data_IF_766907957176
#
_entry.id   IF_766907957176
#
_cell.length_a   1.000
_cell.length_b   1.000
_cell.length_c   1.000
_cell.angle_alpha   90.00
_cell.angle_beta   90.00
_cell.angle_gamma   90.00
#
_symmetry.space_group_name_H-M   'P 1'
#
loop_
_entity.id
_entity.type
_entity.pdbx_description
1 polymer ?
#
# COMPACT_ATOMS: atom_id res chain seq x y z
N UNK A 1 10.49 30.87 37.74
CA UNK A 1 12.18 30.09 38.01
C UNK A 1 12.33 29.21 38.74
N UNK A 2 11.61 27.65 38.59
CA UNK A 2 11.52 26.43 39.48
C UNK A 2 12.70 25.30 38.79
N UNK A 3 13.82 25.04 39.26
CA UNK A 3 14.83 24.10 38.83
C UNK A 3 14.39 22.57 38.23
N UNK A 4 14.09 22.42 36.77
CA UNK A 4 14.44 21.06 36.38
C UNK A 4 15.60 20.83 36.22
N UNK A 5 15.41 19.29 37.48
CA UNK A 5 16.88 18.66 37.14
C UNK A 5 16.73 17.49 36.61
N UNK A 6 17.54 17.53 35.38
CA UNK A 6 17.74 16.74 34.15
C UNK A 6 17.99 14.75 34.68
N UNK A 7 18.16 14.53 36.18
CA UNK A 7 18.48 13.18 36.74
C UNK A 7 17.21 12.55 37.14
N UNK A 8 16.24 13.46 37.22
CA UNK A 8 14.59 13.39 37.62
C UNK A 8 13.47 12.60 36.56
N UNK A 9 13.61 13.42 35.95
CA UNK A 9 13.14 12.54 34.42
C UNK A 9 13.43 11.65 33.83
N UNK A 10 14.76 11.35 33.91
CA UNK A 10 15.76 9.91 33.06
C UNK A 10 14.77 8.85 34.05
N UNK A 11 15.19 9.14 35.63
CA UNK A 11 14.47 8.17 36.23
C UNK A 11 13.08 7.61 36.25
N UNK A 12 12.65 8.73 36.14
CA UNK A 12 10.61 8.29 35.53
C UNK A 12 10.58 7.62 34.13
N UNK A 13 11.01 8.29 33.22
CA UNK A 13 11.28 7.49 32.22
C UNK A 13 11.65 6.09 32.04
N UNK A 14 12.66 5.60 32.88
CA UNK A 14 12.96 4.57 32.53
C UNK A 14 12.07 3.53 34.18
N UNK A 15 11.44 4.24 34.82
CA UNK A 15 10.79 3.60 35.53
C UNK A 15 9.02 3.08 34.82
N UNK A 16 8.57 3.74 34.15
CA UNK A 16 7.71 3.69 33.47
C UNK A 16 7.85 2.68 31.99
N UNK A 17 8.75 2.91 32.01
CA UNK A 17 9.39 1.88 30.41
C UNK A 17 9.16 0.34 31.08
N UNK A 18 9.98 -0.21 32.41
CA UNK A 18 9.82 -0.96 32.92
C UNK A 18 8.54 -1.36 32.89
N UNK A 19 7.55 -0.53 33.77
CA UNK A 19 6.28 -1.11 34.07
C UNK A 19 5.37 -1.25 32.95
N UNK A 20 5.70 -0.62 31.60
CA UNK A 20 4.99 -1.47 30.48
C UNK A 20 5.83 -2.51 30.21
N UNK A 21 6.76 -2.60 30.40
CA UNK A 21 7.59 -4.08 29.71
C UNK A 21 6.89 -5.01 30.35
N UNK A 22 6.66 -5.41 31.65
CA UNK A 22 6.36 -5.93 32.83
C UNK A 22 4.66 -6.34 32.68
N UNK A 23 4.03 -5.46 32.26
CA UNK A 23 2.67 -5.61 31.96
C UNK A 23 2.77 -5.94 30.59
N UNK A 24 3.39 -5.76 29.55
CA UNK A 24 3.46 -6.56 28.42
C UNK A 24 3.72 -7.90 28.60
N UNK A 25 4.92 -8.81 29.30
CA UNK A 25 5.38 -9.42 29.61
C UNK A 25 3.81 -10.14 30.63
N UNK A 26 3.91 -9.85 31.15
CA UNK A 26 2.56 -10.43 32.04
C UNK A 26 1.50 -10.73 31.56
N UNK A 27 0.84 -10.16 30.64
CA UNK A 27 0.22 -10.15 28.84
C UNK A 27 0.33 -11.75 28.73
N UNK A 28 1.30 -11.53 28.23
CA UNK A 28 2.24 -12.42 27.49
C UNK A 28 2.05 -14.12 28.36
N UNK A 29 2.33 -13.81 29.34
CA UNK A 29 2.44 -15.03 30.52
C UNK A 29 0.83 -15.27 30.97
N UNK A 30 -0.50 -14.99 30.38
CA UNK A 30 -1.45 -14.93 30.96
C UNK A 30 -1.69 -14.68 32.68
N UNK A 31 -0.54 -13.65 33.13
CA UNK A 31 -0.72 -13.40 34.60
C UNK A 31 -1.35 -11.93 34.77
N UNK A 32 -2.24 -12.29 35.24
CA UNK A 32 -3.11 -10.77 35.72
C UNK A 32 -3.29 -10.26 34.62
N UNK A 33 -3.84 -10.18 33.51
CA UNK A 33 -3.94 -9.56 31.93
C UNK A 33 -4.88 -8.27 32.28
N UNK A 34 -5.93 -8.12 33.45
CA UNK A 34 -6.25 -6.49 33.03
C UNK A 34 -5.99 -5.85 34.20
N UNK A 35 -5.06 -5.97 35.23
CA UNK A 35 -4.51 -5.35 35.55
C UNK A 35 -2.80 -4.39 34.62
N UNK A 36 -2.37 -5.81 34.05
CA UNK A 36 -1.78 -5.45 33.12
C UNK A 36 -2.47 -4.87 32.11
N UNK A 37 -2.78 -4.51 31.35
CA UNK A 37 -3.88 -4.08 30.73
C UNK A 37 -4.03 -2.52 30.80
N UNK A 38 -5.04 -2.18 32.26
CA UNK A 38 -4.98 -1.03 33.07
C UNK A 38 -3.46 -0.33 32.71
N UNK A 39 -2.74 -0.87 33.04
CA UNK A 39 -1.36 -0.49 32.96
C UNK A 39 -0.69 0.27 31.57
N UNK A 40 -0.61 -0.43 30.70
CA UNK A 40 -0.64 0.03 29.03
C UNK A 40 -1.78 0.68 28.76
N UNK A 41 -3.32 1.14 29.10
CA UNK A 41 -4.22 1.90 28.65
C UNK A 41 -3.67 3.10 29.41
N UNK A 42 -3.32 3.51 30.63
CA UNK A 42 -3.36 4.48 30.83
C UNK A 42 -2.10 5.17 30.75
N UNK A 43 -1.30 4.53 30.12
CA UNK A 43 -0.21 5.73 28.95
C UNK A 43 -0.89 6.18 28.17
N UNK A 44 -1.71 5.64 27.62
CA UNK A 44 -2.83 6.18 26.11
C UNK A 44 -3.24 7.75 26.52
N UNK A 45 -3.69 6.98 27.76
CA UNK A 45 -4.75 8.12 28.48
C UNK A 45 -4.14 9.54 29.33
N UNK A 46 -2.82 9.14 29.13
CA UNK A 46 -2.32 10.21 30.23
C UNK A 46 -1.74 11.61 29.12
N UNK A 47 -1.55 13.09 30.27
CA UNK A 47 -1.46 13.65 29.37
C UNK A 47 0.02 13.78 28.60
N UNK A 48 0.15 14.15 27.15
CA UNK A 48 1.45 14.33 26.65
C UNK A 48 2.08 13.29 26.98
N UNK A 49 1.90 12.03 26.58
CA UNK A 49 2.76 10.92 26.62
C UNK A 49 4.46 10.99 26.20
N UNK A 50 3.98 11.87 24.83
CA UNK A 50 4.86 11.30 23.63
C UNK A 50 6.46 11.43 24.24
N UNK A 51 6.71 12.04 25.20
CA UNK A 51 8.16 12.09 25.59
C UNK A 51 8.48 10.11 26.11
N UNK A 52 7.92 10.26 26.87
CA UNK A 52 7.79 9.05 27.57
C UNK A 52 7.72 7.51 26.29
N UNK A 53 6.61 7.68 25.55
CA UNK A 53 6.49 6.72 24.21
C UNK A 53 7.83 7.29 23.88
N UNK A 54 8.15 8.00 23.03
CA UNK A 54 9.49 7.96 22.26
C UNK A 54 10.86 7.56 22.53
N UNK A 55 10.63 7.29 24.11
CA UNK A 55 11.88 7.22 24.55
C UNK A 55 11.95 5.31 24.96
N UNK A 56 10.25 4.79 25.01
CA UNK A 56 10.09 3.58 25.13
C UNK A 56 10.68 3.05 24.12
N UNK A 57 10.06 3.55 22.71
CA UNK A 57 10.53 3.24 21.50
C UNK A 57 12.34 2.64 20.99
N UNK A 58 12.71 3.84 21.15
CA UNK A 58 14.32 3.94 21.23
C UNK A 58 15.17 2.91 22.20
N UNK A 59 14.29 2.53 23.48
CA UNK A 59 15.13 2.40 24.37
C UNK A 59 15.18 0.66 24.55
N UNK A 60 13.53 0.62 24.43
CA UNK A 60 12.72 -0.99 24.94
C UNK A 60 13.68 -2.05 24.54
N UNK A 61 13.69 -3.32 24.88
CA UNK A 61 14.40 -4.27 24.23
C UNK A 61 12.81 -5.33 24.15
N UNK A 62 11.64 -4.82 24.26
CA UNK A 62 10.33 -6.20 24.39
C UNK A 62 9.51 -5.20 23.33
N UNK A 63 9.69 -6.00 22.08
CA UNK A 63 8.92 -5.16 20.83
C UNK A 63 7.53 -5.03 21.18
N UNK A 64 7.22 -5.74 22.26
CA UNK A 64 4.86 -5.85 22.59
C UNK A 64 5.20 -4.55 23.34
N UNK A 65 5.99 -3.78 24.15
CA UNK A 65 6.41 -2.50 24.54
C UNK A 65 6.46 -0.67 23.82
N UNK A 66 7.28 -1.27 23.09
CA UNK A 66 7.63 -0.28 21.67
C UNK A 66 6.20 -0.35 20.75
N UNK A 67 5.57 -1.75 20.46
CA UNK A 67 4.13 -1.77 19.70
C UNK A 67 3.29 -0.78 20.68
N UNK A 68 3.12 -0.82 22.04
CA UNK A 68 1.75 -0.34 23.30
C UNK A 68 2.34 1.35 22.85
N UNK A 69 3.54 1.50 22.88
CA UNK A 69 3.96 2.88 23.52
C UNK A 69 3.94 3.84 21.68
N UNK A 70 4.15 3.12 20.82
CA UNK A 70 3.33 3.85 19.51
C UNK A 70 1.64 3.85 19.64
N UNK A 71 1.38 2.85 19.95
CA UNK A 71 -0.45 2.68 20.35
C UNK A 71 -0.82 3.76 20.91
N UNK A 72 0.17 4.25 22.03
CA UNK A 72 -0.28 5.14 22.98
C UNK A 72 0.13 6.89 22.26
N UNK A 73 1.56 6.67 21.73
CA UNK A 73 1.51 8.19 21.29
C UNK A 73 0.20 8.63 19.92
N UNK A 74 -0.61 7.86 19.21
CA UNK A 74 -1.66 7.59 18.32
C UNK A 74 -2.91 8.11 19.35
N UNK A 75 -3.14 7.43 20.53
CA UNK A 75 -4.23 7.64 20.89
C UNK A 75 -4.04 9.26 21.66
N UNK A 76 -3.25 9.50 22.13
CA UNK A 76 -3.12 10.80 22.85
C UNK A 76 -3.07 12.00 22.25
N UNK A 77 -2.50 11.75 20.84
CA UNK A 77 -2.51 12.97 19.27
C UNK A 77 -3.35 13.14 18.75
N UNK A 78 -4.61 12.02 19.07
CA UNK A 78 -5.70 12.45 18.44
C UNK A 78 -6.77 12.71 19.44
N UNK A 79 -6.92 12.50 20.28
CA UNK A 79 -7.39 12.95 21.39
C UNK A 79 -7.50 14.60 21.74
N UNK A 80 -5.61 14.77 21.81
CA UNK A 80 -5.24 16.26 22.53
C UNK A 80 -4.56 16.89 20.57
N UNK A 81 -5.06 16.67 19.91
CA UNK A 81 -5.11 17.20 18.58
C UNK A 81 -5.07 18.75 18.04
N UNK A 82 -6.37 19.68 19.21
CA UNK A 82 -7.03 20.42 18.51
C UNK A 82 -5.63 21.48 19.64
N UNK A 83 -5.35 21.06 20.47
CA UNK A 83 -4.48 21.47 21.93
C UNK A 83 -2.98 21.40 21.54
N UNK A 84 -2.61 20.63 20.59
CA UNK A 84 -1.31 20.82 20.54
C UNK A 84 -0.57 21.59 19.09
N UNK A 85 0.23 22.58 19.65
CA UNK A 85 1.19 22.98 18.79
C UNK A 85 1.29 22.35 16.91
N UNK A 86 1.58 23.23 16.08
CA UNK A 86 1.89 22.33 15.02
C UNK A 86 3.22 21.87 14.91
N UNK A 87 4.31 22.14 15.97
CA UNK A 87 5.48 21.83 16.42
C UNK A 87 5.59 20.57 16.56
N UNK A 88 5.04 20.61 17.16
CA UNK A 88 4.43 19.20 18.17
C UNK A 88 4.08 18.35 17.19
N UNK A 89 3.10 18.61 16.64
CA UNK A 89 2.52 17.77 15.32
C UNK A 89 3.13 17.43 14.42
N UNK A 90 3.87 17.86 13.85
CA UNK A 90 5.31 17.94 13.00
C UNK A 90 6.41 17.21 13.19
N UNK A 91 6.99 17.12 14.77
CA UNK A 91 7.64 16.80 15.10
C UNK A 91 7.63 14.87 15.10
N UNK A 92 6.09 14.41 16.08
CA UNK A 92 5.55 13.84 16.67
C UNK A 92 5.86 12.47 14.38
N UNK A 93 5.49 13.16 13.67
CA UNK A 93 5.07 12.48 12.36
C UNK A 93 6.66 12.24 12.22
N UNK A 94 7.73 13.09 12.25
CA UNK A 94 8.97 13.36 11.53
C UNK A 94 10.01 12.33 12.53
N UNK A 95 9.23 12.36 14.03
CA UNK A 95 10.02 10.56 14.77
C UNK A 95 9.82 9.84 14.00
N UNK A 96 8.48 9.15 13.97
CA UNK A 96 8.00 8.16 13.31
C UNK A 96 8.04 7.68 11.78
N UNK A 97 8.11 8.66 11.37
CA UNK A 97 9.56 8.41 9.93
C UNK A 97 10.65 8.25 9.89
N UNK A 98 11.48 8.73 10.88
CA UNK A 98 12.81 8.62 11.09
C UNK A 98 12.69 6.95 11.98
N UNK A 99 12.31 6.69 13.18
CA UNK A 99 12.38 5.49 13.41
C UNK A 99 12.38 4.52 12.88
N UNK A 100 11.27 4.33 11.70
CA UNK A 100 10.83 3.34 10.54
C UNK A 100 11.80 3.33 9.75
N UNK A 101 12.72 4.09 9.10
CA UNK A 101 14.27 4.26 8.38
C UNK A 101 15.35 3.92 9.38
N UNK A 102 15.08 4.65 10.56
CA UNK A 102 16.28 3.39 11.57
C UNK A 102 16.32 2.37 11.33
N UNK A 103 15.27 1.83 12.01
CA UNK A 103 14.80 0.18 12.17
C UNK A 103 14.69 -0.58 11.13
N UNK A 104 14.97 0.00 9.72
CA UNK A 104 14.15 -0.68 8.52
C UNK A 104 15.06 -2.28 8.59
N UNK A 105 15.75 -2.95 9.21
CA UNK A 105 16.29 -4.00 9.48
C UNK A 105 15.94 -5.06 10.21
N UNK A 106 14.90 -3.84 11.23
CA UNK A 106 14.86 -4.62 12.76
C UNK A 106 13.45 -6.27 12.29
N UNK A 107 13.60 -7.27 12.91
CA UNK A 107 13.00 -8.36 12.88
C UNK A 107 11.79 -8.36 13.14
N UNK A 108 10.97 -7.31 14.32
CA UNK A 108 10.05 -6.76 14.82
C UNK A 108 9.20 -6.08 13.40
N UNK A 109 8.48 -7.12 12.52
CA UNK A 109 7.75 -6.18 11.49
C UNK A 109 6.55 -5.76 11.80
N UNK A 110 6.11 -5.79 12.81
CA UNK A 110 4.90 -5.49 13.61
C UNK A 110 5.06 -4.42 14.18
N UNK A 111 5.90 -4.15 14.52
CA UNK A 111 6.57 -2.94 15.35
C UNK A 111 6.73 -1.62 14.51
N UNK A 112 7.48 -2.01 13.19
CA UNK A 112 7.50 -1.15 12.15
C UNK A 112 6.24 -0.51 11.56
N UNK A 113 5.17 -1.64 10.94
CA UNK A 113 3.63 -1.23 10.42
C UNK A 113 2.89 -0.36 11.60
N UNK A 114 3.33 -1.07 13.03
CA UNK A 114 2.48 -0.22 13.82
C UNK A 114 2.89 1.44 13.84
N UNK A 115 4.30 1.74 13.68
CA UNK A 115 4.84 3.01 13.41
C UNK A 115 4.33 3.82 12.23
N UNK A 116 4.42 2.85 11.09
CA UNK A 116 4.33 3.72 9.83
C UNK A 116 2.44 3.90 9.68
N UNK A 117 1.40 3.00 10.63
CA UNK A 117 0.10 3.19 10.83
C UNK A 117 0.20 4.60 11.47
N UNK A 118 0.58 4.35 12.88
CA UNK A 118 0.74 5.64 13.46
C UNK A 118 1.48 6.63 12.90
N UNK A 119 2.30 7.12 11.90
CA UNK A 119 2.74 8.47 11.76
C UNK A 119 2.09 8.23 9.83
N UNK A 120 0.92 7.75 9.14
CA UNK A 120 -0.32 7.89 8.63
C UNK A 120 -1.14 8.55 8.95
N UNK A 121 -1.63 8.00 10.01
CA UNK A 121 -3.00 8.68 11.12
C UNK A 121 -2.94 9.85 11.29
N UNK A 122 -1.31 10.74 11.91
CA UNK A 122 -1.41 11.71 12.62
C UNK A 122 -0.88 12.69 10.99
N UNK A 123 -0.57 11.93 10.09
CA UNK A 123 -0.87 13.26 8.60
C UNK A 123 -1.48 13.10 8.24
N UNK A 124 -2.63 12.21 8.16
CA UNK A 124 -3.92 12.23 7.37
C UNK A 124 -4.86 13.65 8.44
N UNK A 125 -4.67 13.36 10.03
CA UNK A 125 -5.30 14.13 10.73
C UNK A 125 -4.83 15.72 10.78
N UNK A 126 -4.14 16.00 10.40
CA UNK A 126 -2.86 17.23 10.26
C UNK A 126 -3.19 17.83 8.47
N UNK A 127 -3.36 16.97 7.40
CA UNK A 127 -3.59 17.18 6.34
C UNK A 127 -3.70 18.22 5.91
N UNK A 128 -5.10 18.56 6.28
CA UNK A 128 -5.58 20.31 6.08
C UNK A 128 -5.05 21.41 6.76
N UNK A 129 -4.47 21.37 7.85
CA UNK A 129 -3.54 22.05 9.02
C UNK A 129 -1.95 22.34 7.96
N UNK A 130 -1.36 21.51 7.63
CA UNK A 130 -0.22 21.30 6.82
C UNK A 130 -0.46 22.29 5.53
N UNK A 131 0.98 23.01 6.05
CA UNK A 131 1.55 23.89 4.47
C UNK A 131 1.91 22.62 3.46
N UNK A 132 2.05 22.97 2.12
CA UNK A 132 2.64 22.10 1.31
C UNK A 132 3.69 22.17 1.40
N UNK A 133 4.83 22.99 2.17
CA UNK A 133 6.27 22.82 2.15
C UNK A 133 6.77 21.84 3.58
N UNK A 134 5.93 21.51 4.39
CA UNK A 134 5.37 20.92 5.62
C UNK A 134 5.33 19.48 4.85
N UNK A 135 4.21 19.23 4.27
CA UNK A 135 4.29 17.73 3.35
C UNK A 135 5.51 17.35 2.58
N UNK A 136 6.12 18.17 2.07
CA UNK A 136 7.35 18.12 1.30
C UNK A 136 8.75 17.11 2.09
N UNK A 137 8.54 17.93 3.17
CA UNK A 137 9.29 17.39 4.22
C UNK A 137 9.53 16.01 4.46
N UNK A 138 8.09 15.98 5.00
CA UNK A 138 7.73 14.24 5.81
C UNK A 138 8.04 13.18 4.29
N UNK A 139 7.70 13.41 3.04
CA UNK A 139 7.98 12.98 2.05
C UNK A 139 9.17 12.66 1.55
N UNK A 140 10.27 14.39 1.50
CA UNK A 140 11.85 13.56 1.11
C UNK A 140 12.23 12.60 1.92
N UNK A 141 11.82 12.24 3.00
CA UNK A 141 13.10 11.21 3.72
C UNK A 141 12.47 10.16 3.24
N UNK A 142 10.92 9.96 3.05
CA UNK A 142 10.45 8.83 2.52
C UNK A 142 10.99 8.05 1.21
N UNK A 143 10.84 9.51 0.09
CA UNK A 143 11.52 9.77 -1.56
C UNK A 143 12.92 8.60 -1.51
N UNK A 144 13.49 9.56 -0.31
CA UNK A 144 15.00 9.15 0.10
C UNK A 144 15.08 7.78 0.39
N UNK A 145 14.75 7.08 1.21
CA UNK A 145 14.34 5.58 0.89
C UNK A 145 14.05 4.43 0.19
N UNK A 146 13.06 5.08 -0.61
CA UNK A 146 12.72 4.53 -1.48
C UNK A 146 13.47 4.41 -2.99
N UNK A 147 14.21 5.29 -3.00
CA UNK A 147 15.50 5.52 -4.21
C UNK A 147 16.54 4.43 -4.06
N UNK A 148 16.63 4.04 -2.66
CA UNK A 148 17.49 2.71 -1.69
C UNK A 148 18.79 3.01 -1.90
N UNK A 149 19.40 4.16 -1.84
CA UNK A 149 20.66 4.37 -1.39
C UNK A 149 21.30 3.94 -0.55
N UNK A 150 20.35 3.53 0.45
CA UNK A 150 20.54 3.66 2.04
C UNK A 150 20.40 1.87 1.76
N UNK A 151 19.98 1.16 1.44
CA UNK A 151 19.76 -0.20 1.14
C UNK A 151 18.65 -0.68 1.19
N UNK A 152 18.49 -2.10 0.87
CA UNK A 152 17.10 -2.78 0.34
C UNK A 152 16.17 -2.46 1.64
N UNK A 153 16.69 -2.75 2.86
CA UNK A 153 15.96 -2.74 4.03
C UNK A 153 15.10 -1.26 4.06
N UNK A 154 15.94 -0.26 4.08
CA UNK A 154 15.17 1.12 3.86
C UNK A 154 14.43 1.37 2.81
N UNK A 155 14.36 0.77 1.35
CA UNK A 155 13.69 1.01 0.64
C UNK A 155 12.52 0.24 0.48
N UNK A 156 12.58 -1.19 0.99
CA UNK A 156 11.32 -1.38 1.19
C UNK A 156 10.54 -0.77 2.40
N UNK A 157 11.18 -0.68 3.49
CA UNK A 157 10.12 0.53 4.10
C UNK A 157 9.68 1.38 4.28
N UNK A 158 10.32 2.62 3.42
CA UNK A 158 9.53 3.62 2.68
C UNK A 158 8.25 3.18 1.89
N UNK A 159 8.49 2.10 0.79
CA UNK A 159 7.41 2.10 -0.11
C UNK A 159 5.92 1.24 1.35
N UNK A 160 6.86 0.45 2.28
CA UNK A 160 5.30 0.10 3.02
C UNK A 160 4.97 0.94 4.08
N UNK A 161 5.84 2.12 4.12
CA UNK A 161 5.40 3.34 5.08
C UNK A 161 3.94 4.33 3.79
N UNK A 162 4.24 4.03 2.42
CA UNK A 162 3.18 4.70 1.54
C UNK A 162 2.03 3.47 1.19
N UNK A 163 2.27 2.62 1.30
CA UNK A 163 1.17 1.22 2.01
C UNK A 163 0.31 1.43 2.56
N UNK A 164 0.92 1.90 3.92
CA UNK A 164 0.27 2.31 5.03
C UNK A 164 -0.77 3.85 4.82
N UNK A 165 0.55 4.78 4.19
CA UNK A 165 -0.28 5.87 3.86
C UNK A 165 -1.53 5.85 3.03
N UNK A 166 -1.53 5.26 2.07
CA UNK A 166 -2.91 4.82 1.04
C UNK A 166 -3.87 4.13 1.65
N UNK A 167 -3.35 3.35 2.27
CA UNK A 167 -4.58 2.04 3.28
C UNK A 167 -5.24 3.54 4.24
N UNK A 168 -4.40 4.45 4.52
CA UNK A 168 -4.80 5.66 5.84
C UNK A 168 -6.01 6.41 4.59
N UNK A 169 -5.55 6.85 3.61
CA UNK A 169 -6.06 7.87 2.77
C UNK A 169 -7.70 7.26 1.93
N UNK A 170 -7.48 5.88 2.39
CA UNK A 170 -8.49 5.60 1.02
C UNK A 170 -10.00 4.98 2.44
N UNK A 171 -10.70 5.64 1.40
CA UNK A 171 -12.15 5.60 2.42
C UNK A 171 -12.75 3.75 2.73
N UNK A 172 -12.20 2.96 2.68
CA UNK A 172 -12.44 1.29 3.32
C UNK A 172 -11.87 0.92 3.97
N UNK A 173 -10.16 1.49 4.50
CA UNK A 173 -9.32 1.27 5.54
C UNK A 173 -8.92 2.40 6.12
N UNK A 174 -9.61 4.04 6.56
CA UNK A 174 -9.36 4.86 6.87
C UNK A 174 -9.72 4.75 8.56
N UNK A 175 -8.64 5.22 9.17
CA UNK A 175 -9.16 4.41 10.62
C UNK A 175 -10.33 5.95 11.51
N UNK A 176 -11.00 5.29 12.00
CA UNK A 176 -11.91 6.14 12.66
C UNK A 176 -11.29 7.42 13.78
N UNK A 177 -11.20 8.88 13.08
CA UNK A 177 -10.79 9.72 13.68
C UNK A 177 -11.70 10.87 15.09
N UNK A 178 -12.78 10.20 14.49
CA UNK A 178 -14.07 10.70 15.20
C UNK A 178 -14.25 12.36 14.73
N UNK A 179 -13.76 12.01 13.15
CA UNK A 179 -14.10 13.54 12.06
C UNK A 179 -14.91 13.32 11.08
N UNK A 180 -15.71 14.25 10.52
CA UNK A 180 -16.50 14.29 9.42
C UNK A 180 -16.61 13.53 8.25
N UNK A 181 -17.51 13.14 7.72
CA UNK A 181 -17.33 12.41 6.25
C UNK A 181 -16.62 13.37 5.31
N UNK A 182 -17.13 14.55 5.63
CA UNK A 182 -16.32 15.64 4.79
C UNK A 182 -14.63 16.42 4.63
N UNK A 183 -14.41 15.89 6.02
CA UNK A 183 -12.96 15.84 6.26
C UNK A 183 -12.02 14.53 5.66
N UNK A 184 -12.67 13.31 5.68
CA UNK A 184 -11.77 12.34 5.08
C UNK A 184 -12.18 12.68 3.39
N UNK A 185 -13.28 12.70 2.68
CA UNK A 185 -13.26 13.42 1.14
C UNK A 185 -12.16 14.05 0.98
N UNK A 186 -11.96 15.26 1.51
CA UNK A 186 -11.43 16.57 1.14
C UNK A 186 -9.77 15.84 1.02
N UNK A 187 -9.29 15.09 2.07
CA UNK A 187 -8.46 14.83 2.39
C UNK A 187 -7.97 13.70 1.29
N UNK A 188 -8.52 12.83 1.02
CA UNK A 188 -9.14 11.80 -0.42
C UNK A 188 -8.53 12.58 -1.76
N UNK A 189 -9.33 13.37 -2.09
CA UNK A 189 -9.67 14.33 -2.90
C UNK A 189 -8.12 15.08 -3.69
N UNK A 190 -7.68 15.98 -2.01
CA UNK A 190 -6.36 16.65 -1.74
C UNK A 190 -5.14 15.37 -2.47
N UNK A 191 -4.93 14.20 -1.71
CA UNK A 191 -3.96 13.18 -1.53
C UNK A 191 -4.26 12.35 -3.44
N UNK A 192 -5.26 12.21 -3.63
CA UNK A 192 -5.37 11.83 -5.12
C UNK A 192 -4.59 12.78 -6.35
N UNK A 193 -5.06 13.80 -6.35
CA UNK A 193 -4.56 14.99 -7.21
C UNK A 193 -3.58 15.37 -7.14
N UNK A 194 -2.72 15.44 -5.91
CA UNK A 194 -1.43 16.09 -5.36
C UNK A 194 -0.35 14.98 -5.57
N UNK A 195 -0.61 13.56 -4.87
CA UNK A 195 0.70 12.81 -4.58
C UNK A 195 0.44 11.48 -5.41
N UNK A 196 -1.01 10.91 -5.45
CA UNK A 196 -0.97 9.42 -6.16
C UNK A 196 -0.20 9.28 -7.22
N UNK A 197 -0.37 9.83 -8.49
CA UNK A 197 1.29 9.92 -9.23
C UNK A 197 2.54 9.73 -9.02
N UNK A 198 3.02 10.78 -8.12
CA UNK A 198 3.88 10.92 -7.68
C UNK A 198 4.45 9.69 -6.94
N UNK A 199 3.93 9.00 -6.14
CA UNK A 199 3.82 7.70 -5.00
C UNK A 199 3.79 6.87 -6.39
N UNK A 200 3.09 6.55 -7.36
CA UNK A 200 3.21 5.43 -8.53
C UNK A 200 4.34 5.59 -9.14
N UNK A 201 5.26 6.43 -9.50
CA UNK A 201 6.36 6.71 -10.32
C UNK A 201 7.77 6.68 -9.60
N UNK A 202 7.47 6.61 -8.08
CA UNK A 202 8.44 6.38 -7.23
C UNK A 202 8.80 5.03 -6.78
N UNK A 203 7.33 4.13 -6.94
CA UNK A 203 7.71 2.73 -6.66
C UNK A 203 7.49 2.12 -7.75
N UNK A 204 7.20 2.87 -9.15
CA UNK A 204 7.81 2.33 -10.69
C UNK A 204 9.43 2.09 -10.60
N UNK A 205 10.01 3.59 -10.02
CA UNK A 205 11.50 3.46 -10.16
C UNK A 205 11.98 2.53 -9.53
N UNK A 206 11.34 2.55 -8.20
CA UNK A 206 11.92 1.41 -7.26
C UNK A 206 12.25 -0.56 -8.10
N UNK A 207 11.07 -0.86 -8.35
CA UNK A 207 10.76 -1.99 -8.65
C UNK A 207 12.01 -1.66 -9.97
N UNK A 208 11.80 -0.94 -10.75
CA UNK A 208 13.30 -1.02 -11.78
C UNK A 208 14.15 -0.98 -11.05
N UNK A 209 14.93 -0.12 -10.68
CA UNK A 209 16.48 -0.38 -9.81
C UNK A 209 16.40 -1.75 -9.26
N UNK A 210 15.35 -3.01 -8.84
CA UNK A 210 16.42 -4.18 -8.11
C UNK A 210 15.89 -5.05 -9.56
N UNK A 211 15.00 -4.82 -10.58
CA UNK A 211 14.71 -5.65 -11.77
C UNK A 211 16.16 -6.46 -12.24
N UNK A 212 17.27 -6.04 -12.27
CA UNK A 212 18.29 -6.72 -13.07
C UNK A 212 18.28 -7.55 -11.99
N UNK A 213 18.88 -7.51 -10.67
CA UNK A 213 19.76 -8.57 -9.64
C UNK A 213 18.75 -9.58 -10.00
N UNK A 214 17.31 -9.91 -9.90
CA UNK A 214 16.55 -10.67 -10.03
C UNK A 214 16.30 -11.32 -10.89
N UNK A 215 16.72 -10.93 -12.36
CA UNK A 215 16.78 -11.54 -13.41
C UNK A 215 17.79 -12.36 -13.54
N UNK A 216 19.28 -11.94 -13.80
CA UNK A 216 20.42 -12.34 -13.47
C UNK A 216 20.96 -13.35 -12.25
N UNK A 217 20.30 -13.27 -11.11
CA UNK A 217 20.24 -14.23 -10.07
C UNK A 217 19.95 -15.17 -9.89
N UNK A 218 20.77 -16.84 -10.01
CA UNK A 218 20.19 -17.91 -9.68
C UNK A 218 19.67 -18.21 -8.55
N UNK A 219 19.78 -17.28 -7.40
CA UNK A 219 19.41 -17.83 -6.28
C UNK A 219 18.47 -16.41 -5.53
N UNK A 220 17.99 -17.23 -4.29
CA UNK A 220 16.97 -16.09 -3.95
C UNK A 220 17.65 -14.74 -3.15
N UNK A 221 17.01 -13.72 -4.10
CA UNK A 221 17.76 -12.46 -3.62
C UNK A 221 16.60 -11.11 -2.99
N UNK A 222 17.24 -10.68 -1.66
CA UNK A 222 16.96 -9.64 -1.11
C UNK A 222 15.54 -8.88 -1.93
N UNK A 223 16.17 -8.07 -2.94
CA UNK A 223 15.75 -7.58 -3.87
C UNK A 223 14.03 -7.90 -4.40
N UNK A 224 13.69 -9.50 -3.95
CA UNK A 224 12.73 -9.88 -4.92
C UNK A 224 11.61 -9.01 -3.75
N UNK A 225 11.59 -8.44 -2.53
CA UNK A 225 10.90 -8.44 -1.32
C UNK A 225 10.46 -6.84 -1.89
N UNK A 226 11.54 -5.85 -2.43
CA UNK A 226 11.54 -4.81 -3.02
C UNK A 226 10.10 -4.35 -4.00
N UNK A 227 10.74 -5.35 -4.75
CA UNK A 227 10.04 -5.19 -5.90
C UNK A 227 8.47 -6.31 -5.43
N UNK A 228 8.37 -7.03 -4.91
CA UNK A 228 6.95 -7.46 -4.75
C UNK A 228 5.90 -6.15 -4.06
N UNK A 229 7.17 -5.55 -3.22
CA UNK A 229 6.16 -4.83 -2.40
C UNK A 229 5.76 -3.64 -3.37
N UNK A 230 6.83 -3.17 -4.06
CA UNK A 230 6.83 -1.95 -5.16
C UNK A 230 5.37 -2.28 -6.32
N UNK A 231 5.50 -3.53 -6.90
CA UNK A 231 4.11 -4.18 -7.22
C UNK A 231 2.77 -4.11 -6.70
N UNK A 232 2.86 -4.50 -5.74
CA UNK A 232 1.50 -4.25 -4.59
C UNK A 232 0.99 -3.33 -4.24
N UNK A 233 2.29 -1.84 -4.40
CA UNK A 233 1.75 -0.99 -4.05
C UNK A 233 1.08 -0.33 -5.25
N UNK A 234 1.92 -0.26 -6.57
CA UNK A 234 1.38 0.13 -7.50
C UNK A 234 -0.01 -0.42 -7.90
N UNK A 235 -0.41 -1.88 -7.22
CA UNK A 235 -1.80 -2.16 -7.85
C UNK A 235 -2.65 -1.76 -6.52
N UNK A 236 -2.38 -1.43 -5.14
CA UNK A 236 -3.03 -0.70 -4.66
C UNK A 236 -3.60 0.41 -5.24
N UNK A 237 -2.45 1.42 -5.43
CA UNK A 237 -3.15 3.10 -6.40
C UNK A 237 -4.03 2.85 -7.21
N UNK A 238 -3.73 1.57 -8.46
CA UNK A 238 -4.80 1.45 -9.23
C UNK A 238 -6.12 0.85 -9.08
N UNK A 239 -6.31 -0.03 -7.91
CA UNK A 239 -7.21 0.30 -6.99
C UNK A 239 -8.11 1.25 -6.53
N UNK A 240 -7.44 2.39 -6.59
CA UNK A 240 -7.91 3.48 -5.67
C UNK A 240 -9.46 3.75 -6.93
N UNK A 241 -10.20 4.37 -6.39
CA UNK A 241 -11.60 4.67 -6.88
C UNK A 241 -11.29 6.04 -7.32
N UNK A 242 -10.72 5.97 -8.85
CA UNK A 242 -10.29 7.77 -9.14
C UNK A 242 -11.60 8.03 -9.57
N UNK A 243 -11.88 9.49 -9.35
CA UNK A 243 -12.74 10.61 -9.30
C UNK A 243 -12.64 10.72 -10.72
N UNK A 244 -13.59 10.49 -12.03
CA UNK A 244 -13.21 10.96 -13.24
C UNK A 244 -14.35 12.48 -12.90
N UNK A 245 -13.41 13.37 -13.66
CA UNK A 245 -14.17 14.68 -13.93
C UNK A 245 -15.76 15.06 -13.73
N UNK A 246 -15.87 13.59 -14.88
CA UNK A 246 -16.91 14.09 -15.60
C UNK A 246 -18.18 13.51 -14.78
N UNK A 247 -18.39 13.44 -13.40
CA UNK A 247 -19.33 12.84 -12.68
C UNK A 247 -19.84 13.58 -11.37
N UNK A 248 -19.91 15.02 -11.47
CA UNK A 248 -20.55 16.20 -10.59
C UNK A 248 -22.20 15.59 -11.09
N UNK A 249 -22.67 15.20 -11.95
CA UNK A 249 -24.17 14.64 -12.33
C UNK A 249 -24.60 13.16 -11.83
N UNK A 250 -23.95 12.50 -11.03
CA UNK A 250 -24.52 11.12 -10.72
C UNK A 250 -24.39 11.58 -8.72
N UNK A 251 -24.75 12.32 -8.51
CA UNK A 251 -25.89 12.12 -7.19
C UNK A 251 -26.70 11.30 -7.08
N UNK A 252 -25.86 9.75 -7.08
CA UNK A 252 -26.90 8.92 -6.35
C UNK A 252 -25.75 8.41 -5.63
N UNK A 253 -25.88 8.81 -4.60
CA UNK A 253 -25.74 8.73 -3.10
C UNK A 253 -26.27 7.38 -2.93
N UNK A 254 -26.09 6.27 -3.26
CA UNK A 254 -26.75 5.02 -2.57
C UNK A 254 -26.16 4.90 -1.02
N UNK A 255 -27.02 5.64 -0.46
CA UNK A 255 -27.30 5.41 1.09
C UNK A 255 -27.31 4.31 1.41
N UNK A 256 -26.45 3.82 2.40
CA UNK A 256 -26.77 2.46 3.36
C UNK A 256 -26.13 1.23 2.45
N UNK A 257 -24.96 1.15 2.88
CA UNK A 257 -23.95 -0.04 2.76
C UNK A 257 -23.45 -0.38 4.43
N UNK A 258 -23.71 -0.28 5.35
CA UNK A 258 -23.75 -0.63 6.86
C UNK A 258 -25.07 -1.02 7.49
N UNK A 259 -24.87 -2.40 7.70
CA UNK A 259 -26.12 -3.25 8.45
C UNK A 259 -26.82 -3.78 7.22
N UNK A 260 -27.00 -5.51 7.39
CA UNK A 260 -28.10 -5.77 7.08
C UNK A 260 -28.43 -6.57 5.76
N UNK A 261 -27.96 -7.54 5.21
CA UNK A 261 -28.07 -8.01 3.56
C UNK A 261 -29.45 -8.37 3.87
N UNK A 262 -30.51 -7.57 2.91
CA UNK A 262 -31.59 -8.31 2.41
C UNK A 262 -31.08 -9.23 0.86
N UNK A 263 -31.02 -10.45 0.85
CA UNK A 263 -31.81 -10.99 -0.25
C UNK A 263 -32.75 -10.45 -0.92
N UNK A 264 -32.07 -9.92 -2.48
CA UNK A 264 -33.16 -10.16 -4.01
C UNK A 264 -32.71 -8.75 -4.45
N UNK A 265 -32.57 -9.34 -5.64
CA UNK A 265 -32.18 -8.53 -7.13
C UNK A 265 -30.17 -7.99 -7.13
N UNK A 266 -29.29 -8.49 -6.33
CA UNK A 266 -28.22 -8.21 -7.75
C UNK A 266 -27.41 -9.17 -7.86
N UNK A 267 -27.58 -10.24 -8.11
CA UNK A 267 -27.00 -11.06 -9.04
C UNK A 267 -26.25 -10.32 -10.52
N UNK A 268 -25.16 -10.21 -10.12
CA UNK A 268 -23.92 -10.00 -11.54
C UNK A 268 -23.35 -8.01 -11.31
N UNK A 269 -22.54 -8.52 -10.26
CA UNK A 269 -21.31 -6.91 -10.19
C UNK A 269 -20.23 -7.95 -10.32
N UNK A 270 -19.90 -8.31 -11.60
CA UNK A 270 -18.78 -8.65 -12.03
C UNK A 270 -17.42 -8.34 -11.15
N UNK A 271 -17.11 -9.32 -10.57
CA UNK A 271 -15.68 -8.97 -9.62
C UNK A 271 -14.41 -7.76 -9.97
N UNK A 272 -14.65 -7.17 -11.18
CA UNK A 272 -14.09 -6.71 -12.18
C UNK A 272 -13.75 -5.23 -11.86
N UNK A 273 -12.99 -4.49 -11.08
CA UNK A 273 -12.54 -2.89 -10.53
C UNK A 273 -11.77 -2.20 -12.11
N UNK A 274 -12.60 -1.72 -12.42
CA UNK A 274 -12.20 -0.65 -13.71
C UNK A 274 -11.40 0.65 -12.94
N UNK A 275 -10.41 0.95 -14.17
CA UNK A 275 -9.25 2.00 -13.98
C UNK A 275 -9.51 2.95 -14.34
N UNK A 276 -10.10 3.97 -13.82
CA UNK A 276 -10.10 5.16 -14.60
C UNK A 276 -9.33 6.39 -14.43
N UNK A 277 -8.35 6.49 -14.32
CA UNK A 277 -7.55 7.95 -14.21
C UNK A 277 -7.36 8.84 -14.76
N UNK A 278 -7.48 10.39 -14.67
CA UNK A 278 -7.71 11.37 -15.27
C UNK A 278 -6.05 11.39 -16.65
N UNK A 279 -6.41 12.36 -17.45
CA UNK A 279 -5.73 12.21 -18.25
C UNK A 279 -4.10 12.46 -18.27
N UNK A 280 -4.13 13.18 -16.90
CA UNK A 280 -2.67 13.46 -16.52
C UNK A 280 -1.94 12.00 -15.91
N UNK A 281 -2.55 10.93 -16.16
CA UNK A 281 -1.32 9.73 -15.76
C UNK A 281 -1.06 8.87 -17.33
N UNK A 282 -1.09 9.74 -18.61
CA UNK A 282 -1.34 8.89 -19.73
C UNK A 282 0.17 8.62 -19.83
N UNK A 283 1.12 9.69 -19.64
CA UNK A 283 2.78 9.78 -19.70
C UNK A 283 3.23 8.12 -18.92
N UNK A 284 2.78 8.18 -17.47
CA UNK A 284 2.99 7.35 -16.51
C UNK A 284 2.67 5.94 -17.32
N UNK A 285 1.03 5.93 -17.38
CA UNK A 285 0.22 4.44 -17.95
C UNK A 285 0.53 3.99 -18.90
N UNK A 286 0.57 5.05 -19.89
CA UNK A 286 0.26 4.53 -21.55
C UNK A 286 1.35 4.74 -22.10
N UNK A 287 2.34 6.09 -22.23
CA UNK A 287 3.45 5.82 -22.32
C UNK A 287 4.54 5.53 -22.08
N UNK A 288 4.67 5.33 -21.13
CA UNK A 288 6.39 4.72 -20.31
C UNK A 288 7.29 3.69 -20.82
N UNK A 289 5.97 2.90 -21.30
CA UNK A 289 6.78 1.34 -21.89
C UNK A 289 6.75 0.15 -20.54
N UNK A 290 5.70 1.01 -19.45
CA UNK A 290 5.43 0.20 -17.89
C UNK A 290 5.21 -1.00 -18.66
N UNK A 291 3.97 -1.74 -19.00
CA UNK A 291 3.71 -2.65 -19.87
C UNK A 291 4.26 -2.94 -20.14
N UNK A 292 5.18 -2.84 -21.07
CA UNK A 292 6.16 -4.10 -21.61
C UNK A 292 7.41 -4.11 -20.71
N UNK A 293 8.04 -3.53 -20.03
CA UNK A 293 8.80 -3.96 -18.99
C UNK A 293 7.91 -4.79 -17.58
N UNK A 294 7.02 -4.66 -17.49
CA UNK A 294 6.20 -5.66 -16.79
C UNK A 294 5.68 -6.97 -17.36
N UNK A 295 5.58 -7.14 -18.46
CA UNK A 295 5.43 -8.21 -19.30
C UNK A 295 6.63 -9.04 -19.47
N UNK A 296 7.54 -8.33 -19.61
CA UNK A 296 9.42 -8.90 -19.77
C UNK A 296 9.67 -9.51 -18.66
N UNK A 297 9.17 -8.40 -17.51
CA UNK A 297 9.87 -9.09 -16.00
C UNK A 297 9.17 -10.75 -15.75
N UNK A 298 7.93 -10.53 -16.10
CA UNK A 298 6.69 -11.66 -15.72
C UNK A 298 7.49 -13.15 -16.68
N UNK A 299 8.02 -12.71 -17.70
CA UNK A 299 8.60 -13.67 -18.66
C UNK A 299 9.72 -14.15 -18.49
N UNK A 300 10.59 -13.52 -17.88
CA UNK A 300 11.87 -13.60 -17.43
C UNK A 300 11.69 -14.79 -15.91
N UNK A 301 10.91 -14.45 -15.07
CA UNK A 301 10.36 -14.70 -14.09
C UNK A 301 10.10 -16.26 -14.66
N UNK A 302 8.92 -16.55 -15.16
CA UNK A 302 8.62 -17.44 -15.92
C UNK A 302 9.14 -18.48 -16.42
N UNK A 303 10.46 -18.15 -17.03
CA UNK A 303 11.35 -19.05 -17.98
C UNK A 303 12.01 -19.17 -16.92
N UNK A 304 12.55 -18.42 -15.88
CA UNK A 304 13.86 -19.20 -14.77
C UNK A 304 13.65 -20.03 -14.09
N UNK A 305 12.46 -19.89 -13.87
CA UNK A 305 11.55 -21.60 -12.91
C UNK A 305 10.32 -22.46 -13.37
N UNK A 306 10.61 -22.37 -14.94
CA UNK A 306 9.73 -23.62 -15.26
C UNK A 306 10.23 -24.97 -14.71
N UNK A 307 11.38 -25.04 -14.69
CA UNK A 307 11.77 -26.37 -13.87
C UNK A 307 11.33 -26.91 -12.33
N UNK A 308 11.26 -25.64 -11.84
CA UNK A 308 10.73 -25.98 -10.18
C UNK A 308 9.55 -26.04 -9.54
N UNK A 309 8.47 -25.70 -10.34
CA UNK A 309 7.30 -26.14 -10.29
C UNK A 309 6.55 -24.59 -9.26
N UNK A 310 7.25 -24.90 -8.25
CA UNK A 310 6.81 -23.54 -6.93
C UNK A 310 6.81 -22.05 -7.02
N UNK A 311 7.57 -21.32 -8.24
CA UNK A 311 8.08 -20.62 -7.97
C UNK A 311 6.39 -19.57 -9.15
N UNK A 312 6.15 -20.29 -9.65
CA UNK A 312 5.11 -20.01 -10.48
C UNK A 312 4.37 -19.23 -9.37
N UNK A 313 3.81 -19.36 -8.04
CA UNK A 313 3.23 -18.77 -7.08
C UNK A 313 4.05 -18.17 -6.26
N UNK A 314 5.33 -17.41 -6.08
CA UNK A 314 6.23 -16.76 -5.79
C UNK A 314 5.69 -15.37 -5.48
N UNK A 315 5.74 -14.52 -4.29
CA UNK A 315 4.99 -13.21 -4.12
C UNK A 315 5.33 -12.72 -5.07
N UNK A 316 6.36 -12.36 -5.66
CA UNK A 316 7.07 -11.02 -6.73
C UNK A 316 5.93 -11.82 -8.16
N UNK A 317 5.99 -13.06 -8.41
CA UNK A 317 5.19 -13.22 -9.84
C UNK A 317 3.61 -13.32 -9.51
N UNK A 318 3.12 -13.39 -8.11
CA UNK A 318 1.43 -13.28 -7.79
C UNK A 318 1.20 -11.47 -7.79
N UNK A 319 2.12 -10.66 -7.75
CA UNK A 319 2.01 -9.77 -7.61
C UNK A 319 2.30 -8.73 -8.89
N UNK A 320 3.26 -9.45 -9.90
CA UNK A 320 3.07 -9.08 -11.21
C UNK A 320 2.04 -9.55 -12.16
N UNK A 321 1.44 -10.73 -11.72
CA UNK A 321 0.52 -10.83 -12.74
C UNK A 321 -0.70 -10.04 -12.31
N UNK A 322 -0.75 -9.72 -10.46
CA UNK A 322 -2.11 -8.90 -10.33
C UNK A 322 -2.11 -8.05 -10.97
N UNK A 323 -0.96 -7.18 -11.00
CA UNK A 323 -0.73 -6.00 -11.87
C UNK A 323 -1.29 -5.96 -12.90
N UNK A 324 -0.40 -7.16 -14.02
CA UNK A 324 -1.20 -7.43 -15.59
C UNK A 324 -2.15 -7.23 -15.70
N UNK A 325 -2.91 -7.98 -14.69
CA UNK A 325 -4.84 -7.99 -14.63
C UNK A 325 -5.53 -6.55 -14.60
N UNK A 326 -4.73 -6.04 -13.37
CA UNK A 326 -5.67 -4.31 -13.18
C UNK A 326 -4.85 -3.72 -14.20
N UNK A 327 -4.21 -3.85 -15.32
CA UNK A 327 -3.58 -2.83 -16.55
C UNK A 327 -4.93 -3.43 -18.28
N UNK A 328 -4.78 -4.70 -17.73
CA UNK A 328 -6.57 -4.59 -18.84
C UNK A 328 -7.79 -4.06 -18.25
N UNK A 329 -7.64 -3.89 -16.88
CA UNK A 329 -9.13 -3.07 -16.86
C UNK A 329 -8.74 -1.22 -17.06
N UNK A 330 -7.83 -1.02 -17.32
CA UNK A 330 -7.26 0.56 -17.24
C UNK A 330 -8.63 1.02 -19.07
N UNK A 331 -8.92 2.01 -18.63
CA UNK A 331 -10.12 2.46 -19.42
C UNK A 331 -10.21 4.14 -19.34
N UNK A 332 -11.08 4.73 -20.05
CA UNK A 332 -11.35 6.24 -19.58
C UNK A 332 -10.80 7.62 -20.22
N UNK A 333 -10.26 8.85 -19.59
CA UNK A 333 -9.76 9.72 -19.97
C UNK A 333 -8.16 9.66 -19.73
N UNK A 334 -7.49 8.65 -19.37
CA UNK A 334 -6.30 8.51 -20.01
C UNK A 334 -5.32 8.16 -21.40
N UNK A 335 -6.72 7.39 -22.29
CA UNK A 335 -6.22 6.86 -23.69
C UNK A 335 -6.67 8.78 -24.25
N UNK A 336 -7.14 9.88 -24.10
CA UNK A 336 -7.64 10.70 -24.90
C UNK A 336 -9.21 10.10 -25.73
N UNK A 337 -9.96 10.77 -25.78
CA UNK A 337 -11.53 10.66 -26.57
C UNK A 337 -11.21 10.11 -28.06
N UNK A 338 -10.17 10.73 -28.65
CA UNK A 338 -9.85 9.79 -30.09
C UNK A 338 -8.77 9.32 -30.11
N UNK A 339 -8.40 8.62 -28.86
CA UNK A 339 -7.10 7.20 -29.35
C UNK A 339 -7.39 6.02 -29.37
N UNK A 340 -8.72 5.71 -29.62
CA UNK A 340 -9.23 4.61 -29.40
C UNK A 340 -7.91 3.49 -29.98
N UNK A 341 -7.19 3.78 -30.96
CA UNK A 341 -6.04 3.17 -31.40
C UNK A 341 -5.10 2.93 -30.39
N UNK A 342 -4.52 3.97 -29.65
CA UNK A 342 -4.15 3.59 -28.13
C UNK A 342 -4.63 3.01 -27.44
N UNK A 343 -5.57 2.57 -27.39
CA UNK A 343 -6.23 1.65 -26.36
C UNK A 343 -6.02 0.23 -27.11
N UNK A 344 -6.22 0.12 -28.11
CA UNK A 344 -6.53 -0.90 -29.01
C UNK A 344 -4.80 -1.76 -28.89
N UNK A 345 -4.54 -0.90 -28.86
CA UNK A 345 -2.75 -1.19 -28.71
C UNK A 345 -2.19 -1.54 -27.40
N UNK A 346 -2.66 -1.25 -26.73
CA UNK A 346 -2.62 -0.94 -25.15
C UNK A 346 -3.32 -2.33 -24.50
N UNK A 347 -4.32 -2.84 -24.98
CA UNK A 347 -4.76 -4.29 -24.81
C UNK A 347 -4.40 -5.70 -25.45
N UNK A 348 -4.11 -4.91 -26.62
CA UNK A 348 -3.11 -6.13 -27.58
C UNK A 348 -1.74 -6.63 -26.71
N UNK A 349 -1.32 -5.61 -26.71
CA UNK A 349 0.08 -5.89 -26.12
C UNK A 349 -0.29 -6.40 -24.54
N UNK A 350 -1.33 -6.19 -23.33
CA UNK A 350 -1.49 -6.83 -22.32
C UNK A 350 -2.25 -8.67 -22.81
N UNK A 351 -3.31 -8.74 -23.71
CA UNK A 351 -3.11 -9.92 -24.08
C UNK A 351 -2.46 -10.65 -24.76
N UNK A 352 -1.26 -10.08 -25.94
CA UNK A 352 -0.04 -10.85 -26.28
C UNK A 352 0.71 -11.42 -25.03
N UNK A 353 1.01 -10.57 -24.31
CA UNK A 353 1.42 -11.68 -22.57
C UNK A 353 0.96 -12.42 -22.18
N UNK A 354 -0.18 -12.88 -21.86
CA UNK A 354 -1.20 -13.22 -21.28
C UNK A 354 -1.99 -14.68 -22.01
N UNK A 355 -1.58 -14.28 -23.28
CA UNK A 355 -2.38 -15.63 -24.29
C UNK A 355 -1.82 -17.15 -23.72
N UNK A 356 -0.33 -17.43 -23.41
CA UNK A 356 0.06 -18.55 -23.09
C UNK A 356 -0.46 -18.54 -21.69
N UNK A 357 -1.51 -18.24 -20.80
CA UNK A 357 -1.99 -18.34 -19.67
C UNK A 357 -3.27 -19.38 -19.64
N UNK A 358 -4.04 -19.24 -20.63
CA UNK A 358 -5.21 -19.56 -21.41
C UNK A 358 -5.00 -20.41 -22.48
N UNK A 359 -4.45 -20.89 -23.26
CA UNK A 359 -4.46 -20.94 -24.79
C UNK A 359 -3.03 -21.72 -25.46
N UNK A 360 -3.05 -22.53 -25.79
CA UNK A 360 -4.24 -23.21 -25.55
C UNK A 360 -5.03 -24.28 -24.84
N UNK A 361 -6.46 -24.24 -24.58
CA UNK A 361 -6.56 -24.90 -23.40
C UNK A 361 -6.63 -26.13 -22.97
N UNK A 362 -6.42 -26.90 -24.13
CA UNK A 362 -5.92 -28.56 -23.42
C UNK A 362 -4.95 -28.60 -23.16
N UNK A 363 -3.55 -27.71 -23.23
CA UNK A 363 -2.09 -27.64 -23.10
C UNK A 363 -2.26 -27.42 -21.55
N UNK A 364 -2.95 -26.16 -20.95
CA UNK A 364 -2.90 -25.88 -19.78
C UNK A 364 -3.46 -26.86 -18.62
N UNK A 365 -4.65 -27.36 -19.18
CA UNK A 365 -5.72 -28.11 -18.70
C UNK A 365 -4.87 -29.47 -18.07
N UNK A 366 -4.12 -30.12 -19.03
CA UNK A 366 -3.13 -31.22 -19.19
C UNK A 366 -2.04 -30.82 -18.24
N UNK A 367 -1.52 -29.24 -18.28
CA UNK A 367 -0.38 -29.32 -17.17
C UNK A 367 -0.88 -29.04 -15.60
N UNK A 368 -1.84 -28.44 -15.51
CA UNK A 368 -2.49 -28.51 -14.73
C UNK A 368 -2.76 -30.27 -13.54
N UNK A 369 -3.48 -30.67 -14.71
CA UNK A 369 -3.57 -32.31 -14.26
C UNK A 369 -2.52 -33.14 -13.73
N UNK A 370 -1.17 -32.33 -14.51
CA UNK A 370 0.17 -33.23 -14.37
C UNK A 370 0.70 -31.92 -13.02
N UNK A 371 -0.11 -31.30 -12.01
CA UNK A 371 0.57 -30.61 -11.03
C UNK A 371 1.00 -29.35 -11.17
N UNK A 372 1.14 -28.82 -11.95
CA UNK A 372 1.19 -27.32 -12.20
C UNK A 372 0.01 -26.37 -11.72
N UNK A 373 0.51 -25.40 -10.88
CA UNK A 373 -0.51 -24.62 -10.47
C UNK A 373 -1.42 -23.82 -11.46
N UNK A 374 -2.39 -23.67 -10.91
CA UNK A 374 -4.11 -23.06 -11.79
C UNK A 374 -3.88 -21.74 -11.71
N UNK A 375 -3.07 -21.03 -10.82
CA UNK A 375 -3.60 -19.91 -10.75
C UNK A 375 -2.87 -19.07 -12.01
N UNK A 376 -2.30 -19.38 -12.77
CA UNK A 376 -1.78 -18.76 -13.80
C UNK A 376 -3.49 -18.25 -14.55
N UNK A 377 -3.69 -19.52 -15.34
CA UNK A 377 -5.11 -19.55 -15.66
C UNK A 377 -5.99 -18.97 -15.11
N UNK A 378 -6.48 -18.90 -14.12
CA UNK A 378 -7.11 -17.99 -13.11
C UNK A 378 -7.09 -16.29 -13.35
N UNK A 379 -5.76 -16.18 -13.13
CA UNK A 379 -5.50 -14.68 -13.44
C UNK A 379 -5.50 -14.43 -15.32
N UNK A 380 -5.53 -15.42 -15.81
CA UNK A 380 -5.72 -15.18 -17.31
C UNK A 380 -6.68 -14.91 -17.60
N UNK A 381 -7.84 -15.69 -17.03
CA UNK A 381 -9.77 -15.99 -17.02
C UNK A 381 -9.84 -14.39 -16.68
N UNK A 382 -9.27 -13.89 -15.57
CA UNK A 382 -9.73 -12.51 -14.59
C UNK A 382 -9.09 -11.17 -15.57
N UNK A 383 -7.98 -11.84 -16.51
CA UNK A 383 -7.83 -10.39 -17.29
C UNK A 383 -8.66 -10.40 -18.78
N UNK A 384 -9.03 -11.91 -19.04
CA UNK A 384 -9.69 -11.68 -20.71
C UNK A 384 -10.95 -10.91 -20.16
N UNK A 385 -11.56 -11.01 -18.53
CA UNK A 385 -13.18 -11.02 -18.18
C UNK A 385 -12.89 -9.18 -18.30
N UNK A 386 -11.54 -8.74 -17.92
CA UNK A 386 -11.39 -7.19 -17.47
C UNK A 386 -11.12 -6.28 -19.51
N UNK A 387 -10.43 -7.12 -19.92
CA UNK A 387 -10.48 -6.41 -21.34
C UNK A 387 -11.81 -6.85 -22.34
N UNK A 388 -12.82 -7.77 -21.56
CA UNK A 388 -14.27 -7.70 -22.16
C UNK A 388 -15.17 -6.47 -21.48
N UNK A 389 -14.69 -5.89 -20.54
CA UNK A 389 -15.46 -5.43 -19.47
C UNK A 389 -14.90 -3.72 -19.79
N UNK A 390 -13.64 -3.52 -20.32
CA UNK A 390 -13.66 -1.85 -21.35
C UNK A 390 -13.61 -2.10 -22.64
N UNK A 391 -14.21 -3.21 -23.44
CA UNK A 391 -14.12 -3.06 -24.94
C UNK A 391 -15.65 -3.72 -25.24
N UNK A 392 -16.01 -3.39 -26.40
CA UNK A 392 -17.24 -4.09 -27.06
C UNK A 392 -16.81 -5.27 -27.41
N UNK A 393 -18.26 -6.16 -27.32
CA UNK A 393 -18.00 -7.50 -27.93
C UNK A 393 -17.55 -7.84 -29.32
N UNK A 394 -17.59 -6.78 -29.81
CA UNK A 394 -17.06 -6.39 -31.30
C UNK A 394 -15.61 -6.52 -31.38
N UNK A 395 -14.88 -5.42 -30.77
CA UNK A 395 -13.46 -5.17 -30.35
C UNK A 395 -13.13 -6.43 -29.92
N UNK A 396 -13.56 -6.95 -28.78
CA UNK A 396 -12.88 -8.21 -28.02
C UNK A 396 -12.46 -8.99 -29.55
N UNK A 397 -13.44 -9.52 -30.07
CA UNK A 397 -13.56 -10.37 -30.87
C UNK A 397 -12.40 -9.97 -32.35
N UNK A 398 -12.35 -8.58 -32.37
CA UNK A 398 -11.21 -8.08 -33.35
C UNK A 398 -10.09 -8.45 -32.82
N UNK A 399 -9.58 -7.61 -31.34
CA UNK A 399 -8.54 -8.05 -30.36
C UNK A 399 -8.45 -9.64 -30.41
N UNK A 400 -8.73 -10.82 -29.59
CA UNK A 400 -8.89 -12.25 -29.99
C UNK A 400 -8.50 -12.84 -31.38
N UNK A 401 -8.98 -12.15 -32.91
CA UNK A 401 -8.95 -12.75 -34.49
C UNK A 401 -7.22 -12.51 -34.60
N UNK A 402 -6.72 -11.54 -33.93
CA UNK A 402 -5.41 -10.86 -34.21
C UNK A 402 -4.60 -11.29 -33.86
N UNK A 403 -4.61 -12.68 -32.77
CA UNK A 403 -3.71 -13.78 -32.22
C UNK A 403 -3.55 -14.47 -33.01
N UNK A 404 -4.51 -14.85 -33.28
CA UNK A 404 -4.96 -16.75 -33.90
C UNK A 404 -4.40 -15.90 -35.81
N UNK A 405 -3.82 -14.86 -36.52
CA UNK A 405 -3.22 -14.90 -37.37
C UNK A 405 -1.99 -14.65 -37.10
#
# INVERSE_FOLDING_TARGET
>A
MEGFTPTSDLKELHSTMRAIEQACTSIQMHINPGASEAVILSLGQSSQPYKTCQFILENSQVATARFQAAAAIREAAIREWVVLSIDVKRNLICFCLLYIMQHASSPDGYVQAKVASVASQLMKRGWLEFMVGEKVVFFYQVNKAIVGADGIDMQFAGIKFLESLLSEFSPSTSSAMGLPREFHEQCRRSFEREYLKTFYQWTQEAALSVTNQIIESDSAVPEVKVCTAALDLMLQILNWDFRSNNSDTKLNVNVFSSGVRQDGDSLKKSECHVVQPGSEWRDVLVLSGHVGWLLSLYAALRLKFSREGYWIDCPVAVSARKLVVQFCSLTGPVFLSDDRKMHEQHLLQLLSGIIEWVDPPDAVLKAIENGKSDSEMLDGCRALLAIANVTTPHDFDGLLKSMRS
#
